data_IF_811471658883
#
_entry.id   IF_811471658883
#
_cell.length_a   1.000
_cell.length_b   1.000
_cell.length_c   1.000
_cell.angle_alpha   90.00
_cell.angle_beta   90.00
_cell.angle_gamma   90.00
#
_symmetry.space_group_name_H-M   'P 1'
#
loop_
_entity.id
_entity.type
_entity.pdbx_description
1 polymer ?
#
# COMPACT_ATOMS: atom_id res chain seq x y z
N UNK A 1 -18.19 44.66 20.28
CA UNK A 1 -18.89 43.85 20.66
C UNK A 1 -19.60 42.43 20.15
N UNK A 2 -20.61 42.95 19.11
CA UNK A 2 -21.14 42.73 18.11
C UNK A 2 -20.82 41.74 17.41
N UNK A 3 -19.46 42.07 17.18
CA UNK A 3 -18.56 40.68 16.30
C UNK A 3 -17.65 39.89 16.85
N UNK A 4 -17.28 39.94 18.22
CA UNK A 4 -17.04 38.88 19.02
C UNK A 4 -17.76 38.05 19.39
N UNK A 5 -19.02 37.99 19.27
CA UNK A 5 -20.04 37.30 19.43
C UNK A 5 -20.74 36.60 18.48
N UNK A 6 -20.78 37.20 17.02
CA UNK A 6 -20.96 36.83 16.05
C UNK A 6 -19.43 35.48 15.04
N UNK A 7 -18.29 36.17 15.76
CA UNK A 7 -17.45 35.21 15.72
C UNK A 7 -17.66 34.27 16.17
N UNK A 8 -17.24 34.42 17.55
CA UNK A 8 -17.77 33.17 18.73
C UNK A 8 -18.66 31.87 18.34
N UNK A 9 -19.65 31.91 17.57
CA UNK A 9 -20.90 31.66 17.15
C UNK A 9 -20.64 31.04 15.66
N UNK A 10 -20.05 31.29 14.94
CA UNK A 10 -19.39 30.61 13.63
C UNK A 10 -18.39 29.77 14.20
N UNK A 11 -17.20 30.15 15.13
CA UNK A 11 -16.50 28.97 15.40
C UNK A 11 -17.42 27.87 16.46
N UNK A 12 -17.99 28.01 17.21
CA UNK A 12 -19.21 26.64 17.59
C UNK A 12 -19.80 26.13 16.83
N UNK A 13 -20.08 26.74 15.49
CA UNK A 13 -21.35 26.14 14.97
C UNK A 13 -20.23 25.27 14.21
N UNK A 14 -19.06 25.69 13.43
CA UNK A 14 -17.95 24.76 12.89
C UNK A 14 -17.70 23.43 13.58
N UNK A 15 -17.14 23.46 15.26
CA UNK A 15 -16.77 22.70 16.05
C UNK A 15 -17.90 21.74 16.50
N UNK A 16 -19.31 22.49 16.17
CA UNK A 16 -20.40 21.07 16.20
C UNK A 16 -20.43 20.58 15.49
N UNK A 17 -20.29 20.65 13.86
CA UNK A 17 -20.56 20.12 12.71
C UNK A 17 -19.10 19.04 12.14
N UNK A 18 -18.17 19.29 13.47
CA UNK A 18 -17.14 18.41 12.81
C UNK A 18 -17.05 16.95 13.46
N UNK A 19 -17.75 16.11 14.77
CA UNK A 19 -17.93 14.86 14.78
C UNK A 19 -18.86 14.84 13.58
N UNK A 20 -19.96 15.03 12.80
CA UNK A 20 -20.61 15.00 11.45
C UNK A 20 -19.50 14.51 10.25
N UNK A 21 -18.73 15.40 10.55
CA UNK A 21 -17.83 15.41 9.28
C UNK A 21 -17.18 14.05 9.23
N UNK A 22 -16.46 13.64 10.53
CA UNK A 22 -15.60 12.74 10.87
C UNK A 22 -16.67 11.31 11.31
N UNK A 23 -17.64 11.05 10.55
CA UNK A 23 -18.45 9.83 10.35
C UNK A 23 -17.77 9.00 9.30
N UNK A 24 -17.84 7.89 9.42
CA UNK A 24 -17.43 6.88 8.25
C UNK A 24 -18.04 7.30 6.86
N UNK A 25 -19.28 7.61 6.66
CA UNK A 25 -20.29 8.02 5.92
C UNK A 25 -20.19 8.82 5.21
N UNK A 26 -19.36 9.92 6.02
CA UNK A 26 -18.79 11.15 5.91
C UNK A 26 -17.44 11.38 5.01
N UNK A 27 -16.77 10.36 5.18
CA UNK A 27 -15.30 10.19 4.15
C UNK A 27 -15.13 10.00 2.79
N UNK A 28 -15.03 11.32 2.36
CA UNK A 28 -14.73 11.26 0.27
C UNK A 28 -13.57 10.50 0.43
N UNK A 29 -12.77 10.47 1.30
CA UNK A 29 -11.50 9.05 1.43
C UNK A 29 -11.00 8.83 2.33
N UNK A 30 -11.04 7.51 2.68
CA UNK A 30 -10.32 7.25 4.11
C UNK A 30 -9.14 6.62 3.96
N UNK A 31 -8.01 7.44 3.89
CA UNK A 31 -6.64 7.34 3.80
C UNK A 31 -6.24 6.62 5.27
N UNK A 32 -6.79 6.99 6.07
CA UNK A 32 -6.51 6.70 7.49
C UNK A 32 -6.87 5.29 7.44
N UNK A 33 -7.91 4.47 6.86
CA UNK A 33 -8.10 2.36 6.77
C UNK A 33 -7.23 2.54 6.15
N UNK A 34 -6.77 3.04 5.05
CA UNK A 34 -6.02 2.40 3.53
C UNK A 34 -4.99 2.08 4.89
N UNK A 35 -4.12 2.93 5.18
CA UNK A 35 -2.63 3.16 5.70
C UNK A 35 -2.51 2.25 7.11
N UNK A 36 -4.01 1.98 7.41
CA UNK A 36 -3.76 1.31 8.82
C UNK A 36 -3.63 0.11 8.34
N UNK A 37 -4.26 -0.55 6.92
CA UNK A 37 -4.25 -1.61 6.67
C UNK A 37 -2.72 -2.27 6.67
N UNK A 38 -2.44 -1.10 5.58
CA UNK A 38 -0.88 -1.39 5.27
C UNK A 38 -0.06 -1.94 6.23
N UNK A 39 -0.27 -0.54 7.65
CA UNK A 39 0.44 -1.14 8.18
C UNK A 39 0.80 -2.35 9.51
N UNK A 40 -0.87 -2.57 9.78
CA UNK A 40 -1.17 -3.72 10.12
C UNK A 40 -0.63 -5.10 9.16
N UNK A 41 -0.43 -4.94 7.91
CA UNK A 41 0.16 -5.97 7.27
C UNK A 41 1.75 -6.30 7.30
N UNK A 42 2.24 -4.88 7.33
CA UNK A 42 3.97 -4.81 7.41
C UNK A 42 3.75 -5.22 9.52
N UNK A 43 3.44 -5.06 9.93
CA UNK A 43 3.82 -5.60 11.39
C UNK A 43 3.84 -7.22 11.36
N UNK A 44 2.81 -7.62 10.58
CA UNK A 44 2.42 -9.48 10.47
C UNK A 44 3.92 -9.75 9.52
N UNK A 45 4.03 -8.99 8.41
CA UNK A 45 5.11 -9.46 7.63
C UNK A 45 6.34 -9.74 7.88
N UNK A 46 6.60 -8.63 9.06
CA UNK A 46 7.87 -8.76 9.76
C UNK A 46 8.84 -10.03 10.30
N UNK A 47 8.72 -11.34 9.78
CA UNK A 47 8.76 -12.67 10.03
C UNK A 47 9.08 -13.27 8.66
N UNK A 48 8.42 -12.40 7.73
CA UNK A 48 9.06 -13.04 6.11
C UNK A 48 10.09 -12.52 5.39
N UNK A 49 10.45 -11.02 6.42
CA UNK A 49 11.95 -10.09 6.11
C UNK A 49 12.63 -10.92 6.78
N UNK A 50 13.20 -11.70 5.88
CA UNK A 50 14.99 -12.56 5.88
C UNK A 50 15.83 -12.56 4.91
N UNK A 51 14.52 -11.97 3.45
CA UNK A 51 15.25 -12.48 1.96
C UNK A 51 15.19 -10.58 1.46
N UNK A 52 16.52 -10.43 1.87
CA UNK A 52 17.08 -9.43 0.80
C UNK A 52 18.26 -8.91 1.67
N UNK A 53 19.31 -8.73 0.84
CA UNK A 53 20.50 -8.38 1.58
C UNK A 53 20.66 -7.26 1.89
N UNK A 54 21.24 -6.70 3.13
CA UNK A 54 21.94 -5.32 3.45
C UNK A 54 21.53 -4.14 2.56
N UNK A 55 20.29 -3.75 3.02
CA UNK A 55 19.68 -2.41 1.97
C UNK A 55 18.57 -2.66 1.43
N UNK A 56 17.97 -3.47 1.06
CA UNK A 56 16.75 -4.04 1.06
C UNK A 56 15.36 -3.40 1.73
N UNK A 57 14.36 -2.70 1.56
CA UNK A 57 12.74 -2.76 2.22
C UNK A 57 12.16 -4.08 2.33
N UNK A 58 11.55 -4.42 3.18
CA UNK A 58 10.01 -4.93 3.17
C UNK A 58 9.08 -4.77 1.67
N UNK A 59 8.91 -4.06 1.71
CA UNK A 59 7.44 -3.40 1.36
C UNK A 59 8.00 -1.62 0.60
N UNK A 60 7.05 -1.46 -0.18
CA UNK A 60 6.96 0.21 -0.89
C UNK A 60 5.59 0.79 -1.00
N UNK A 61 5.05 1.66 -1.04
CA UNK A 61 3.75 2.27 -1.47
C UNK A 61 3.90 2.91 -2.39
N UNK A 62 2.98 2.68 -3.15
CA UNK A 62 2.87 3.67 -4.34
C UNK A 62 1.62 4.77 -4.34
N UNK A 63 1.88 5.43 -3.75
CA UNK A 63 0.30 6.60 -4.40
C UNK A 63 0.50 6.84 -6.08
N UNK A 64 -0.20 6.41 -6.40
CA UNK A 64 -0.95 6.31 -7.83
C UNK A 64 -0.52 7.65 -8.17
N UNK A 65 -1.75 8.53 -7.67
CA UNK A 65 -1.45 9.99 -8.36
C UNK A 65 -0.83 10.67 -7.22
N UNK A 66 -0.04 11.47 -7.60
CA UNK A 66 1.25 12.25 -7.01
C UNK A 66 0.76 12.91 -6.04
N UNK A 67 -0.16 13.80 -5.95
CA UNK A 67 -1.42 14.74 -4.87
C UNK A 67 -1.75 14.01 -3.97
N UNK A 68 -2.03 12.78 -4.38
CA UNK A 68 -2.54 11.68 -3.41
C UNK A 68 -1.39 10.97 -2.16
N UNK A 69 -0.34 11.48 -2.68
CA UNK A 69 0.65 11.01 -1.52
C UNK A 69 1.06 11.47 -0.41
N UNK A 70 0.73 12.97 -0.24
CA UNK A 70 0.86 13.27 1.27
C UNK A 70 -0.19 13.24 2.13
N UNK A 71 -1.73 12.80 2.01
CA UNK A 71 -2.72 11.90 2.99
C UNK A 71 -1.68 10.73 3.17
N UNK A 72 -1.37 9.68 2.18
CA UNK A 72 -0.77 8.32 2.26
C UNK A 72 0.46 8.72 3.76
N UNK A 73 1.17 9.30 2.87
CA UNK A 73 2.53 9.45 3.59
C UNK A 73 3.16 10.03 5.13
N UNK A 74 1.71 11.05 4.92
CA UNK A 74 1.39 11.79 6.99
C UNK A 74 1.08 10.12 7.83
N UNK A 75 -0.02 9.87 7.30
CA UNK A 75 -0.47 8.46 8.41
C UNK A 75 0.59 7.15 8.26
N UNK A 76 1.53 7.23 7.59
CA UNK A 76 2.47 6.34 7.44
C UNK A 76 3.66 6.48 7.90
N UNK A 77 3.77 7.96 7.98
CA UNK A 77 5.17 8.44 8.83
C UNK A 77 5.09 8.56 10.44
N UNK A 78 3.42 8.47 10.56
CA UNK A 78 3.33 8.49 12.40
C UNK A 78 4.15 7.16 12.58
N UNK A 79 4.51 5.69 12.26
CA UNK A 79 4.57 4.67 12.65
C UNK A 79 5.97 4.28 11.51
N UNK A 80 6.36 4.49 10.25
CA UNK A 80 7.33 3.93 10.12
C UNK A 80 7.86 5.17 9.30
N UNK A 81 9.42 5.21 9.06
CA UNK A 81 10.49 6.05 8.77
C UNK A 81 10.65 5.57 7.27
N UNK A 82 11.15 6.50 6.13
CA UNK A 82 11.20 6.45 5.09
C UNK A 82 11.79 5.62 4.59
N UNK A 83 13.04 4.87 5.39
CA UNK A 83 13.97 3.92 5.13
C UNK A 83 13.05 2.34 5.52
N UNK A 84 12.26 2.24 6.65
CA UNK A 84 11.66 1.13 6.88
C UNK A 84 10.37 0.62 5.79
N UNK A 85 9.38 2.03 5.25
CA UNK A 85 8.40 1.90 4.34
C UNK A 85 8.84 2.73 3.41
N UNK A 86 9.23 3.19 2.46
CA UNK A 86 9.42 4.45 1.59
C UNK A 86 8.15 4.73 1.28
N UNK A 87 7.32 5.70 0.69
CA UNK A 87 6.11 5.69 0.13
C UNK A 87 6.43 6.82 -0.92
N UNK A 88 5.80 6.58 -2.21
CA UNK A 88 6.04 7.17 -3.33
C UNK A 88 4.46 8.17 -4.17
N UNK A 89 4.54 9.21 -4.46
CA UNK A 89 3.95 9.78 -5.84
C UNK A 89 4.51 9.92 -6.88
N UNK A 90 4.32 9.05 -7.50
CA UNK A 90 4.66 8.87 -8.86
C UNK A 90 3.92 9.67 -10.13
N UNK A 91 2.73 9.80 -10.64
CA UNK A 91 2.26 9.95 -11.55
C UNK A 91 1.09 11.07 -11.59
N UNK A 92 1.40 12.55 -11.75
CA UNK A 92 0.90 13.71 -11.90
C UNK A 92 -0.03 14.56 -13.39
N UNK A 93 0.77 13.57 -14.36
CA UNK A 93 0.53 13.83 -15.42
C UNK A 93 -0.61 12.77 -16.48
N UNK A 94 -1.59 13.24 -17.15
CA UNK A 94 -2.41 12.28 -18.22
C UNK A 94 -1.57 11.01 -18.45
N UNK A 95 -1.92 9.99 -18.25
CA UNK A 95 -1.00 8.75 -19.01
C UNK A 95 -1.58 8.41 -20.50
N UNK A 96 -0.74 7.46 -21.12
CA UNK A 96 -1.09 7.22 -22.57
C UNK A 96 -0.72 5.83 -22.36
N UNK A 97 -1.06 4.88 -23.25
CA UNK A 97 -0.14 3.76 -23.84
C UNK A 97 1.07 3.46 -24.08
N UNK A 98 1.04 4.83 -24.78
CA UNK A 98 2.87 4.77 -25.68
C UNK A 98 4.16 5.00 -24.45
N UNK A 99 3.42 5.54 -23.27
CA UNK A 99 3.96 5.72 -22.11
C UNK A 99 4.38 4.63 -20.99
N UNK A 100 3.46 3.46 -21.13
CA UNK A 100 3.93 2.30 -20.71
C UNK A 100 5.41 1.78 -20.24
N UNK A 101 6.56 2.05 -21.27
CA UNK A 101 7.54 1.61 -21.05
C UNK A 101 8.81 2.61 -20.72
N UNK A 102 8.01 4.01 -20.81
CA UNK A 102 9.17 5.13 -20.88
C UNK A 102 8.49 5.95 -19.41
N UNK A 103 8.19 5.64 -19.26
CA UNK A 103 7.13 6.85 -17.23
C UNK A 103 6.47 5.89 -16.38
N UNK A 104 6.03 4.65 -16.86
CA UNK A 104 5.13 4.01 -16.01
C UNK A 104 6.30 2.80 -15.71
N UNK A 105 6.51 1.79 -16.47
CA UNK A 105 7.62 1.10 -16.10
C UNK A 105 8.92 1.26 -15.22
N UNK A 106 9.52 2.39 -15.68
CA UNK A 106 10.86 2.49 -14.49
C UNK A 106 10.73 2.97 -13.26
N UNK A 107 10.15 3.75 -13.07
CA UNK A 107 9.74 3.57 -11.54
C UNK A 107 9.28 2.50 -10.57
N UNK A 108 8.69 1.73 -11.23
CA UNK A 108 7.94 0.40 -10.70
C UNK A 108 9.11 -0.83 -10.34
N UNK A 109 9.81 -0.64 -11.82
CA UNK A 109 10.96 -1.42 -11.95
C UNK A 109 12.39 -1.24 -10.42
N UNK A 110 12.37 0.07 -10.61
CA UNK A 110 13.31 1.02 -9.54
C UNK A 110 12.91 0.24 -8.18
N UNK A 111 11.37 0.30 -7.82
CA UNK A 111 10.77 -0.26 -6.59
C UNK A 111 11.23 -1.89 -6.52
N UNK A 112 11.42 -2.63 -7.60
CA UNK A 112 11.47 -3.81 -7.31
C UNK A 112 12.64 -4.73 -7.52
N UNK A 113 13.96 -4.14 -8.26
CA UNK A 113 15.30 -4.42 -8.65
C UNK A 113 16.14 -3.50 -7.97
N UNK A 114 15.64 -2.30 -8.06
CA UNK A 114 16.97 -1.54 -6.94
C UNK A 114 16.96 -0.94 -5.71
N UNK A 115 15.50 -1.03 -5.35
CA UNK A 115 15.00 -1.08 -4.09
C UNK A 115 14.82 -2.37 -3.30
N UNK A 116 14.51 -3.23 -3.85
CA UNK A 116 14.67 -4.80 -3.91
C UNK A 116 13.34 -4.65 -2.75
N UNK A 117 11.84 -3.97 -2.77
CA UNK A 117 11.15 -4.17 -2.28
C UNK A 117 10.63 -5.21 -2.64
N UNK A 118 10.30 -6.48 -1.52
CA UNK A 118 9.11 -7.81 -1.70
C UNK A 118 7.56 -7.28 -1.84
N UNK A 119 7.06 -7.07 -1.30
CA UNK A 119 5.54 -6.16 -1.82
C UNK A 119 5.83 -5.01 -1.93
N UNK A 120 4.62 -4.32 -3.10
CA UNK A 120 4.05 -3.33 -3.29
C UNK A 120 3.08 -2.73 -3.23
N UNK A 121 2.67 -1.72 -2.31
CA UNK A 121 1.04 -1.11 -2.20
C UNK A 121 0.80 -0.49 -3.08
N UNK A 122 -0.09 -0.38 -4.01
CA UNK A 122 -0.56 0.65 -4.49
C UNK A 122 -1.79 1.42 -4.15
N UNK A 123 -2.00 2.33 -3.95
CA UNK A 123 -3.05 3.36 -3.44
C UNK A 123 -3.63 3.79 -4.61
N UNK A 124 -5.04 4.52 -4.95
CA UNK A 124 -5.65 4.49 -6.43
C UNK A 124 -6.84 5.12 -5.73
N UNK A 125 -7.00 6.94 -5.98
CA UNK A 125 -8.36 7.94 -5.81
C UNK A 125 -7.85 8.41 -7.16
N UNK A 126 -9.42 8.87 -7.50
CA UNK A 126 -9.15 10.19 -8.67
C UNK A 126 -8.37 9.73 -9.85
N UNK A 127 -8.61 8.70 -10.27
CA UNK A 127 -7.97 8.24 -11.59
C UNK A 127 -8.14 8.91 -12.81
N UNK A 128 -9.35 9.92 -12.87
CA UNK A 128 -10.45 10.44 -14.06
C UNK A 128 -9.35 11.52 -14.82
N UNK A 129 -8.75 11.29 -15.51
CA UNK A 129 -8.28 12.37 -16.91
C UNK A 129 -6.69 12.29 -16.21
N UNK A 130 -6.17 11.24 -15.48
CA UNK A 130 -4.81 10.99 -15.11
C UNK A 130 -4.62 9.77 -15.55
N UNK A 131 -5.53 8.53 -15.47
CA UNK A 131 -4.77 6.95 -15.90
C UNK A 131 -6.53 6.44 -16.29
N UNK A 132 -7.39 7.06 -17.00
CA UNK A 132 -8.88 6.17 -17.48
C UNK A 132 -8.83 5.31 -17.97
N UNK A 133 -6.95 4.46 -18.43
CA UNK A 133 -7.03 3.66 -19.07
C UNK A 133 -6.56 2.31 -17.81
N UNK A 134 -6.28 2.90 -16.61
CA UNK A 134 -5.54 1.92 -15.37
C UNK A 134 -4.56 1.36 -15.97
N UNK A 135 -3.89 2.15 -16.67
CA UNK A 135 -2.19 1.56 -16.97
C UNK A 135 -1.45 1.04 -16.44
N UNK A 136 -1.02 1.30 -15.23
CA UNK A 136 -0.26 1.50 -13.75
C UNK A 136 -0.61 0.14 -13.32
N UNK A 137 -2.22 0.12 -13.25
CA UNK A 137 -2.41 -1.04 -12.30
C UNK A 137 -2.47 -2.16 -13.17
N UNK A 138 -2.76 -2.26 -14.56
CA UNK A 138 -2.54 -3.39 -15.15
C UNK A 138 -1.35 -3.61 -15.67
N UNK A 139 -0.10 -2.75 -15.32
CA UNK A 139 1.07 -3.02 -16.21
C UNK A 139 1.47 -4.19 -14.69
N UNK A 140 1.01 -3.43 -13.23
CA UNK A 140 1.21 -4.66 -11.97
C UNK A 140 0.59 -5.73 -12.03
N UNK A 141 -0.90 -5.61 -12.07
CA UNK A 141 -1.32 -7.27 -13.24
C UNK A 141 -1.00 -8.15 -13.73
N UNK A 142 -0.44 -7.63 -15.21
CA UNK A 142 0.31 -8.32 -16.17
C UNK A 142 1.84 -9.14 -15.18
N UNK A 143 1.99 -8.96 -14.65
CA UNK A 143 3.74 -8.83 -13.74
C UNK A 143 3.78 -9.52 -12.69
N UNK A 144 2.89 -8.99 -11.60
CA UNK A 144 3.04 -9.79 -10.29
C UNK A 144 1.54 -10.29 -9.85
N UNK A 145 2.02 -10.92 -8.96
CA UNK A 145 0.93 -11.94 -8.39
C UNK A 145 -0.02 -11.17 -7.53
N UNK A 146 -1.36 -10.68 -7.26
CA UNK A 146 -1.95 -10.10 -6.20
C UNK A 146 -2.33 -10.81 -5.38
N UNK A 147 -1.81 -9.75 -3.47
CA UNK A 147 -1.69 -10.52 -2.40
C UNK A 147 -3.06 -10.46 -1.65
N UNK A 148 -3.87 -9.11 -2.35
CA UNK A 148 -5.01 -8.68 -1.74
C UNK A 148 -5.70 -7.14 -2.45
N UNK A 149 -6.76 -6.97 -2.11
CA UNK A 149 -7.69 -5.44 -2.65
C UNK A 149 -8.32 -5.14 -1.36
N UNK A 150 -8.31 -3.65 -0.84
CA UNK A 150 -9.22 -3.38 0.22
C UNK A 150 -9.87 -1.91 -0.75
N UNK A 151 -11.32 -1.96 0.10
CA UNK A 151 -11.55 -0.82 -0.95
C UNK A 151 -12.50 -0.01 0.38
N UNK A 152 -11.69 1.03 1.12
CA UNK A 152 -11.87 2.26 1.55
C UNK A 152 -12.56 3.21 1.17
N UNK A 153 -13.49 3.96 1.65
CA UNK A 153 -13.89 5.19 0.82
C UNK A 153 -13.30 5.77 0.15
N UNK A 154 -13.37 6.36 -1.39
CA UNK A 154 -13.03 6.89 -2.32
C UNK A 154 -11.27 5.90 -2.46
N UNK A 155 -10.67 5.21 -1.64
CA UNK A 155 -9.70 4.65 -2.39
C UNK A 155 -9.84 3.39 -2.49
N UNK A 156 -8.72 2.47 -3.22
CA UNK A 156 -8.88 1.31 -3.76
C UNK A 156 -7.25 0.86 -3.37
N UNK A 157 -7.15 0.16 -2.54
CA UNK A 157 -5.82 -0.17 -2.20
C UNK A 157 -5.28 -1.71 -3.13
N UNK A 158 -4.30 -1.61 -3.24
CA UNK A 158 -3.64 -3.13 -3.99
C UNK A 158 -2.76 -3.57 -3.32
N UNK A 159 -2.56 -4.67 -3.03
CA UNK A 159 -0.86 -5.46 -2.74
C UNK A 159 -0.75 -6.39 -3.87
N UNK A 160 0.79 -6.45 -4.12
CA UNK A 160 1.51 -7.05 -5.65
C UNK A 160 3.04 -7.84 -4.43
N UNK A 161 2.71 -8.41 -4.74
CA UNK A 161 4.50 -9.35 -4.04
C UNK A 161 5.22 -9.61 -5.47
N UNK A 162 6.22 -8.64 -5.07
CA UNK A 162 7.25 -8.37 -6.07
C UNK A 162 8.11 -9.51 -6.00
N UNK A 163 8.57 -10.39 -4.74
CA UNK A 163 9.15 -11.28 -4.78
C UNK A 163 8.08 -12.59 -4.80
N UNK A 164 8.04 -13.74 -5.20
CA UNK A 164 7.52 -14.62 -5.16
C UNK A 164 8.08 -15.74 -5.04
N UNK A 165 9.17 -15.77 -5.27
CA UNK A 165 10.19 -17.00 -5.22
C UNK A 165 11.53 -17.22 -4.45
N UNK A 166 11.66 -17.48 -3.32
CA UNK A 166 13.05 -17.32 -2.02
C UNK A 166 14.13 -18.83 -2.47
N UNK A 167 14.93 -18.73 -2.19
CA UNK A 167 15.98 -18.94 -2.09
C UNK A 167 16.23 -20.48 -1.42
N UNK A 168 15.56 -20.26 -0.15
CA UNK A 168 15.37 -20.99 1.09
C UNK A 168 14.04 -20.68 1.47
N UNK A 169 13.38 -21.39 2.55
CA UNK A 169 12.27 -20.74 3.68
C UNK A 169 12.29 -19.76 4.70
N UNK A 170 11.68 -19.19 4.71
CA UNK A 170 11.75 -17.93 5.90
C UNK A 170 12.22 -18.80 7.41
N UNK A 171 12.41 -18.19 8.24
CA UNK A 171 12.76 -18.45 9.46
C UNK A 171 11.69 -19.30 9.91
N UNK A 172 11.35 -20.33 10.74
CA UNK A 172 9.98 -20.82 10.88
C UNK A 172 9.70 -21.11 12.54
N UNK A 173 9.08 -21.10 13.12
CA UNK A 173 9.16 -21.10 14.26
C UNK A 173 9.33 -22.75 14.58
N UNK A 174 10.49 -22.44 16.12
CA UNK A 174 10.55 -23.80 16.30
C UNK A 174 9.40 -25.20 16.81
N UNK A 175 8.11 -24.89 16.28
CA UNK A 175 7.25 -25.40 16.13
C UNK A 175 6.61 -25.66 15.38
N UNK A 176 6.99 -24.98 14.22
CA UNK A 176 6.16 -24.47 13.11
C UNK A 176 6.26 -26.64 12.00
N UNK A 177 4.88 -26.91 11.78
CA UNK A 177 4.83 -28.58 11.12
C UNK A 177 5.58 -28.29 9.51
N UNK A 178 6.50 -29.01 9.33
CA UNK A 178 6.75 -29.57 8.02
C UNK A 178 6.39 -30.88 7.57
N UNK A 179 4.51 -30.73 6.84
CA UNK A 179 4.10 -32.06 6.64
C UNK A 179 4.93 -32.74 5.25
N UNK A 180 5.82 -31.72 4.49
CA UNK A 180 6.17 -32.11 3.09
C UNK A 180 5.06 -32.78 2.07
N UNK A 181 4.34 -32.28 2.02
CA UNK A 181 3.29 -33.09 1.60
C UNK A 181 2.50 -32.76 0.08
N UNK A 182 2.59 -33.39 -1.21
CA UNK A 182 2.59 -33.06 -2.37
C UNK A 182 0.86 -32.19 -2.30
N UNK A 183 1.07 -31.30 -2.79
CA UNK A 183 -0.59 -30.70 -3.01
C UNK A 183 -1.08 -30.59 -4.01
N UNK A 184 -0.32 -30.74 -5.48
CA UNK A 184 -0.29 -30.85 -6.44
C UNK A 184 0.68 -31.26 -7.26
N UNK A 185 0.80 -31.68 -8.63
CA UNK A 185 1.83 -32.14 -9.00
C UNK A 185 3.24 -31.19 -9.82
N UNK A 186 4.21 -31.59 -8.35
CA UNK A 186 5.43 -30.92 -8.34
C UNK A 186 5.37 -29.51 -7.33
N UNK A 187 4.30 -29.57 -6.42
CA UNK A 187 4.06 -28.65 -5.96
C UNK A 187 3.69 -29.43 -4.68
N UNK A 188 5.28 -28.88 -3.62
CA UNK A 188 5.57 -29.66 -2.24
C UNK A 188 4.76 -28.26 -1.06
N UNK A 189 4.06 -28.95 0.22
CA UNK A 189 4.15 -28.09 0.87
C UNK A 189 5.59 -28.22 2.29
N UNK A 190 6.25 -26.89 1.97
CA UNK A 190 7.59 -27.70 2.55
C UNK A 190 7.59 -27.31 3.63
N UNK A 191 6.64 -25.96 4.67
CA UNK A 191 6.32 -26.11 5.98
C UNK A 191 4.77 -25.31 6.59
N UNK A 192 4.34 -25.54 7.84
CA UNK A 192 3.30 -24.26 7.61
C UNK A 192 3.45 -23.83 8.89
N UNK A 193 3.00 -22.55 9.00
CA UNK A 193 3.01 -21.56 10.42
C UNK A 193 1.73 -20.84 10.07
N UNK A 194 1.22 -21.06 11.41
CA UNK A 194 -0.38 -20.33 11.63
C UNK A 194 -0.14 -19.42 11.59
N UNK A 195 0.29 -18.26 11.20
CA UNK A 195 0.28 -16.95 11.97
C UNK A 195 -1.02 -15.78 11.67
N UNK A 196 -1.35 -16.31 12.84
CA UNK A 196 -2.77 -15.76 13.37
C UNK A 196 -2.54 -14.40 13.78
N UNK A 197 -3.63 -13.52 13.10
CA UNK A 197 -3.83 -11.85 13.51
C UNK A 197 -3.93 -11.73 14.27
#
# INVERSE_FOLDING_TARGET
>A
TAGWLAGAAVIIMLAAMLPRLWTPSAYRENWRAATTYIAQYEQMSQGLTGVGASGSVASAVVAHISYTHQPVDWYLKQRYTQAQLPVFGLFGEPLTPEQVDTVIAPPLLGISKELGAATLWLTQSHLEGIDDEHLVEGWLNARYPLITEQFPAGVKLSGYALTSIYNELPPLADGAPRPNAELAPGLTLAACEVTTP
#
